data_IF_365205824960
#
_entry.id   IF_365205824960
#
_cell.length_a   1.000
_cell.length_b   1.000
_cell.length_c   1.000
_cell.angle_alpha   90.00
_cell.angle_beta   90.00
_cell.angle_gamma   90.00
#
_symmetry.space_group_name_H-M   'P 1'
#
loop_
_entity.id
_entity.type
_entity.pdbx_description
1 polymer ?
#
# COMPACT_ATOMS: atom_id res chain seq x y z
N UNK A 1 -16.62 16.46 -21.26
CA UNK A 1 -16.00 16.34 -19.69
C UNK A 1 -14.93 17.21 -19.60
N UNK A 2 -15.43 18.05 -18.16
CA UNK A 2 -13.77 18.59 -17.91
C UNK A 2 -12.90 18.02 -17.14
N UNK A 3 -11.91 17.98 -17.39
CA UNK A 3 -11.02 17.47 -16.21
C UNK A 3 -11.53 17.48 -14.47
N UNK A 4 -11.71 19.09 -14.30
CA UNK A 4 -12.24 19.22 -13.18
C UNK A 4 -13.08 18.79 -12.32
N UNK A 5 -14.32 18.07 -13.49
CA UNK A 5 -15.54 17.85 -12.57
C UNK A 5 -15.31 16.42 -12.26
N UNK A 6 -14.41 15.50 -12.69
CA UNK A 6 -14.00 14.37 -12.14
C UNK A 6 -13.69 14.36 -10.96
N UNK A 7 -12.68 15.39 -10.48
CA UNK A 7 -11.87 15.51 -8.99
C UNK A 7 -12.99 15.02 -7.87
N UNK A 8 -13.92 15.51 -8.09
CA UNK A 8 -15.35 15.49 -7.04
C UNK A 8 -16.03 14.22 -7.00
N UNK A 9 -15.35 13.33 -7.37
CA UNK A 9 -16.32 11.81 -7.66
C UNK A 9 -15.18 10.85 -6.37
N UNK A 10 -15.82 11.13 -5.24
CA UNK A 10 -14.49 10.59 -3.85
C UNK A 10 -14.52 9.14 -4.52
N UNK A 11 -12.68 8.70 -4.36
CA UNK A 11 -12.87 7.02 -4.41
C UNK A 11 -13.43 6.60 -4.80
N UNK A 12 -13.46 6.48 -6.41
CA UNK A 12 -13.89 5.22 -7.02
C UNK A 12 -12.68 4.43 -7.44
N UNK A 13 -12.71 3.14 -7.48
CA UNK A 13 -11.72 2.29 -7.86
C UNK A 13 -12.91 1.31 -9.08
N UNK A 14 -11.85 1.44 -10.34
CA UNK A 14 -11.92 0.93 -11.57
C UNK A 14 -12.07 -0.40 -11.41
N UNK A 15 -13.09 -1.37 -11.73
CA UNK A 15 -13.18 -2.65 -12.10
C UNK A 15 -12.02 -3.02 -13.31
N UNK A 16 -10.61 -3.32 -12.66
CA UNK A 16 -9.98 -4.04 -13.50
C UNK A 16 -9.37 -5.78 -13.54
N UNK A 17 -8.59 -5.85 -14.34
CA UNK A 17 -7.89 -7.46 -14.22
C UNK A 17 -7.54 -7.81 -13.12
N UNK A 18 -7.00 -6.90 -12.18
CA UNK A 18 -6.97 -7.65 -10.29
C UNK A 18 -7.81 -7.47 -9.77
N UNK A 19 -9.07 -6.62 -9.63
CA UNK A 19 -9.93 -6.90 -9.27
C UNK A 19 -11.01 -8.38 -9.59
N UNK A 20 -10.92 -8.58 -11.10
CA UNK A 20 -11.77 -9.43 -11.01
C UNK A 20 -10.92 -10.77 -10.82
N UNK A 21 -9.91 -11.01 -11.10
CA UNK A 21 -9.31 -12.01 -10.66
C UNK A 21 -9.23 -12.45 -8.98
N UNK A 22 -9.42 -11.39 -8.15
CA UNK A 22 -9.67 -11.20 -7.04
C UNK A 22 -11.15 -12.21 -6.80
N UNK A 23 -11.89 -11.81 -7.63
CA UNK A 23 -13.48 -12.46 -7.60
C UNK A 23 -13.35 -13.73 -8.22
N UNK A 24 -12.67 -13.95 -9.47
CA UNK A 24 -12.61 -15.31 -10.02
C UNK A 24 -11.92 -16.06 -8.82
N UNK A 25 -10.99 -15.79 -7.72
CA UNK A 25 -10.76 -16.76 -6.60
C UNK A 25 -11.36 -17.05 -5.95
N UNK A 26 -12.43 -16.01 -5.35
CA UNK A 26 -13.29 -16.06 -4.64
C UNK A 26 -14.55 -17.20 -4.91
N UNK A 27 -14.86 -17.14 -6.00
CA UNK A 27 -15.66 -17.70 -7.12
C UNK A 27 -14.92 -19.59 -7.18
N UNK A 28 -14.24 -19.70 -7.65
CA UNK A 28 -13.23 -20.80 -7.44
C UNK A 28 -13.37 -21.71 -6.18
N UNK A 29 -13.51 -20.84 -5.05
CA UNK A 29 -13.89 -21.34 -3.37
C UNK A 29 -14.83 -21.28 -2.88
N UNK A 30 -15.92 -21.38 -3.76
CA UNK A 30 -17.41 -21.86 -3.68
C UNK A 30 -18.12 -20.83 -3.27
N UNK A 31 -17.57 -18.86 -3.38
CA UNK A 31 -18.61 -18.39 -2.84
C UNK A 31 -18.56 -17.13 -3.56
N UNK A 32 -19.61 -16.36 -3.33
CA UNK A 32 -20.31 -15.36 -4.53
C UNK A 32 -19.22 -14.04 -3.97
N UNK A 33 -18.35 -13.05 -4.62
CA UNK A 33 -17.80 -12.29 -4.22
C UNK A 33 -18.78 -10.75 -4.20
N UNK A 34 -17.91 -10.29 -3.14
CA UNK A 34 -19.35 -8.60 -3.17
C UNK A 34 -18.76 -7.97 -4.13
N UNK A 35 -20.29 -7.67 -4.71
CA UNK A 35 -20.02 -6.82 -6.45
C UNK A 35 -20.15 -5.20 -5.32
N UNK A 36 -20.02 -4.23 -6.24
CA UNK A 36 -20.12 -2.92 -5.59
C UNK A 36 -21.69 -2.73 -5.94
N UNK A 37 -21.80 -1.59 -4.65
CA UNK A 37 -23.51 -1.58 -4.36
C UNK A 37 -24.17 -0.74 -5.96
N UNK A 38 -23.25 -0.14 -6.37
CA UNK A 38 -23.90 0.69 -7.89
C UNK A 38 -22.88 -0.76 -9.20
N UNK A 39 -23.14 -1.68 -9.17
CA UNK A 39 -22.57 -2.56 -9.90
C UNK A 39 -22.44 -1.98 -11.49
N UNK A 40 -23.45 -1.44 -11.93
CA UNK A 40 -23.17 -0.42 -13.22
C UNK A 40 -22.69 0.51 -13.45
N UNK A 41 -22.12 0.94 -12.54
CA UNK A 41 -20.57 2.01 -12.78
C UNK A 41 -19.27 1.63 -12.82
N UNK A 42 -19.56 0.41 -12.77
CA UNK A 42 -17.74 -0.23 -12.79
C UNK A 42 -16.76 -0.17 -11.93
N UNK A 43 -17.54 0.88 -11.00
CA UNK A 43 -16.29 1.18 -9.34
C UNK A 43 -16.80 0.33 -8.52
N UNK A 44 -15.63 0.20 -7.21
CA UNK A 44 -15.77 0.30 -6.16
C UNK A 44 -15.28 1.19 -5.67
N UNK A 45 -16.27 1.74 -4.16
CA UNK A 45 -15.60 2.41 -3.21
C UNK A 45 -14.26 2.24 -2.26
N UNK A 46 -13.58 2.64 -1.73
CA UNK A 46 -12.64 2.28 -1.00
C UNK A 46 -12.79 1.44 0.31
N UNK A 47 -14.11 1.10 0.53
CA UNK A 47 -14.40 0.72 2.00
C UNK A 47 -15.35 -0.82 1.39
N UNK A 48 -15.76 -0.28 -0.16
CA UNK A 48 -16.18 -1.86 -0.58
C UNK A 48 -15.57 -2.92 -0.88
N UNK A 49 -13.94 -1.74 -1.37
CA UNK A 49 -12.49 -2.69 -1.67
C UNK A 49 -12.15 -2.89 -0.54
N UNK A 50 -12.19 -2.78 0.34
CA UNK A 50 -11.79 -3.49 2.09
C UNK A 50 -12.24 -4.39 1.73
N UNK A 51 -13.71 -4.56 2.36
CA UNK A 51 -14.84 -5.67 2.41
C UNK A 51 -14.34 -6.96 1.63
N UNK A 52 -14.08 -6.30 0.47
CA UNK A 52 -13.68 -7.42 -0.92
C UNK A 52 -12.43 -8.25 -0.30
N UNK A 53 -11.40 -7.54 0.11
CA UNK A 53 -9.75 -8.02 0.23
C UNK A 53 -10.37 -9.26 1.51
N UNK A 54 -11.09 -8.34 2.33
CA UNK A 54 -11.50 -9.25 3.50
C UNK A 54 -11.95 -10.67 2.95
N UNK A 55 -13.18 -10.49 2.56
CA UNK A 55 -13.88 -11.62 2.01
C UNK A 55 -12.93 -12.67 1.44
N UNK A 56 -11.90 -12.14 0.52
CA UNK A 56 -10.63 -12.91 0.11
C UNK A 56 -10.11 -13.68 0.65
N UNK A 57 -9.76 -13.29 1.78
CA UNK A 57 -8.76 -13.41 2.78
C UNK A 57 -9.47 -14.52 3.42
N UNK A 58 -10.98 -14.35 4.32
CA UNK A 58 -11.89 -14.73 4.67
C UNK A 58 -12.09 -16.27 3.91
N UNK A 59 -12.52 -16.00 3.08
CA UNK A 59 -12.46 -17.23 1.99
C UNK A 59 -11.18 -18.34 2.30
N UNK A 60 -10.13 -17.77 2.09
CA UNK A 60 -8.83 -18.31 1.50
C UNK A 60 -8.32 -19.30 3.14
N UNK A 61 -8.29 -18.51 4.38
CA UNK A 61 -8.65 -18.94 5.69
C UNK A 61 -9.14 -20.12 5.89
N UNK A 62 -10.61 -20.43 5.16
CA UNK A 62 -11.76 -21.43 5.68
C UNK A 62 -11.05 -22.66 4.47
N UNK A 63 -10.71 -22.71 3.59
CA UNK A 63 -10.30 -23.05 2.48
C UNK A 63 -8.96 -24.04 3.02
N UNK A 64 -8.00 -23.30 3.81
CA UNK A 64 -6.96 -24.00 4.24
C UNK A 64 -7.25 -24.23 5.75
N UNK A 65 -8.65 -24.45 6.21
CA UNK A 65 -9.00 -25.58 7.22
C UNK A 65 -8.94 -24.52 8.65
N UNK A 66 -8.13 -23.08 8.32
CA UNK A 66 -7.48 -22.16 9.35
C UNK A 66 -9.20 -21.75 10.31
N UNK A 67 -8.92 -21.97 11.40
CA UNK A 67 -9.91 -21.19 12.25
C UNK A 67 -10.13 -19.82 12.71
N UNK A 68 -10.87 -19.17 12.22
CA UNK A 68 -10.99 -17.43 12.07
C UNK A 68 -12.07 -17.48 13.12
N UNK A 69 -11.89 -16.34 14.32
CA UNK A 69 -13.03 -15.83 15.03
C UNK A 69 -13.13 -14.25 14.05
N UNK A 70 -14.00 -13.83 14.71
CA UNK A 70 -14.29 -12.21 14.35
C UNK A 70 -13.96 -11.83 15.93
N UNK A 71 -13.23 -10.66 15.62
CA UNK A 71 -12.69 -9.90 16.94
C UNK A 71 -14.05 -9.21 17.14
N UNK A 72 -13.88 -8.82 18.53
CA UNK A 72 -15.05 -8.41 18.94
C UNK A 72 -15.21 -6.86 18.59
N UNK A 73 -16.00 -6.33 18.34
CA UNK A 73 -16.23 -5.25 17.48
C UNK A 73 -15.78 -3.95 18.43
N UNK A 74 -15.19 -3.86 19.63
CA UNK A 74 -14.34 -3.25 19.94
C UNK A 74 -13.46 -1.75 19.32
N UNK A 75 -13.07 -0.64 18.47
CA UNK A 75 -12.39 -0.30 18.02
C UNK A 75 -11.59 0.36 18.67
N UNK A 76 -9.97 -0.12 18.20
CA UNK A 76 -9.43 -0.49 16.63
C UNK A 76 -9.49 -1.51 17.27
N UNK A 77 -10.18 -2.35 16.20
CA UNK A 77 -9.92 -4.39 16.48
C UNK A 77 -9.28 -4.97 15.24
N UNK A 78 -8.19 -5.68 14.77
CA UNK A 78 -7.78 -6.41 13.58
C UNK A 78 -9.34 -7.05 13.15
N UNK A 79 -9.12 -7.14 11.62
CA UNK A 79 -10.13 -7.86 10.61
C UNK A 79 -10.53 -9.25 11.31
N UNK A 80 -9.06 -10.10 12.02
CA UNK A 80 -9.10 -11.54 12.18
C UNK A 80 -8.60 -11.76 13.20
N UNK A 81 -9.12 -13.01 14.35
CA UNK A 81 -8.13 -13.87 15.64
C UNK A 81 -8.09 -15.12 14.92
N UNK A 82 -6.96 -15.56 14.34
CA UNK A 82 -6.73 -16.87 14.16
C UNK A 82 -5.54 -17.83 15.31
N UNK A 83 -6.21 -19.04 15.06
CA UNK A 83 -5.53 -20.24 15.79
C UNK A 83 -5.02 -21.11 14.36
N UNK A 84 -3.21 -21.23 14.93
CA UNK A 84 -2.53 -22.00 13.82
C UNK A 84 -1.79 -22.70 15.09
N UNK A 85 -2.29 -23.97 15.46
CA UNK A 85 -1.99 -24.90 16.09
C UNK A 85 -2.33 -24.23 17.49
N UNK A 86 -1.40 -24.17 18.46
CA UNK A 86 -1.82 -23.69 19.81
C UNK A 86 -1.57 -22.19 19.99
N UNK A 87 -1.16 -21.01 18.78
CA UNK A 87 -0.96 -19.98 19.19
C UNK A 87 -1.89 -19.18 18.24
N UNK A 88 -2.24 -17.88 18.81
CA UNK A 88 -3.50 -16.85 18.53
C UNK A 88 -2.71 -16.04 18.07
N UNK A 89 -3.15 -15.58 16.50
CA UNK A 89 -2.36 -14.55 16.02
C UNK A 89 -3.96 -13.51 15.73
N UNK A 90 -3.15 -11.81 15.64
CA UNK A 90 -3.87 -11.39 15.55
C UNK A 90 -3.53 -10.75 13.69
N UNK A 91 -4.81 -11.14 12.77
CA UNK A 91 -4.57 -10.66 11.49
C UNK A 91 -5.57 -9.24 10.71
N UNK A 92 -4.70 -8.30 10.03
CA UNK A 92 -5.19 -7.40 9.63
C UNK A 92 -4.75 -7.79 7.99
N UNK A 93 -6.22 -7.02 7.22
CA UNK A 93 -5.88 -7.43 5.63
C UNK A 93 -5.95 -6.03 5.24
N UNK A 94 -5.53 -6.04 3.69
CA UNK A 94 -5.98 -4.31 3.49
C UNK A 94 -6.02 -5.41 1.55
N UNK A 95 -6.60 -4.45 0.67
CA UNK A 95 -6.45 -5.02 -0.47
C UNK A 95 -5.82 -3.61 -1.41
N UNK A 96 -4.95 -3.64 -1.65
CA UNK A 96 -4.06 -2.23 -2.27
C UNK A 96 -3.37 -2.72 -3.86
N UNK A 97 -3.54 -1.71 -4.84
CA UNK A 97 -3.32 -1.70 -6.32
C UNK A 97 -1.67 -1.96 -6.44
N UNK A 98 -1.12 -1.04 -5.53
CA UNK A 98 0.20 -0.94 -5.56
C UNK A 98 1.21 -0.77 -4.01
N UNK A 99 1.45 -1.21 -3.68
CA UNK A 99 2.29 -0.84 -2.31
C UNK A 99 3.35 0.14 -2.25
N UNK A 100 3.70 0.67 -3.46
CA UNK A 100 4.26 2.40 -3.35
C UNK A 100 3.29 3.39 -3.59
N UNK A 101 3.48 4.53 -3.00
CA UNK A 101 2.90 5.50 -3.92
C UNK A 101 3.66 6.21 -5.16
N UNK A 102 2.67 6.35 -6.18
CA UNK A 102 3.41 7.39 -7.09
C UNK A 102 3.40 8.53 -7.31
N UNK A 103 4.01 9.46 -7.88
CA UNK A 103 4.03 10.73 -7.92
C UNK A 103 2.81 11.77 -8.11
N UNK A 104 2.06 11.33 -9.16
CA UNK A 104 0.88 11.10 -9.65
C UNK A 104 -0.26 11.51 -8.13
N UNK A 105 0.03 10.39 -7.26
CA UNK A 105 -1.05 10.49 -6.56
C UNK A 105 -0.44 11.49 -5.14
N UNK A 106 0.89 11.97 -5.32
CA UNK A 106 1.13 13.12 -3.99
C UNK A 106 0.72 14.50 -4.94
N UNK A 107 0.80 14.41 -6.03
CA UNK A 107 0.52 15.96 -6.74
C UNK A 107 -1.38 15.44 -6.50
N UNK A 108 -2.10 14.93 -6.63
CA UNK A 108 -3.67 14.76 -6.19
C UNK A 108 -3.68 15.37 -5.37
N UNK A 109 -3.07 14.56 -4.36
CA UNK A 109 -3.29 14.39 -2.52
C UNK A 109 -2.91 16.31 -2.26
N UNK A 110 -2.17 16.67 -2.80
CA UNK A 110 -1.43 18.31 -3.12
C UNK A 110 -2.74 19.39 -2.88
N UNK A 111 -3.20 18.68 -4.50
CA UNK A 111 -4.63 19.49 -5.06
C UNK A 111 -5.56 19.54 -4.17
N UNK A 112 -6.36 18.09 -3.98
CA UNK A 112 -7.50 17.57 -3.33
C UNK A 112 -7.59 18.19 -1.38
N UNK A 113 -5.95 18.20 -0.79
CA UNK A 113 -6.24 19.13 0.50
C UNK A 113 -6.51 20.72 0.55
N UNK A 114 -6.00 21.35 -0.68
CA UNK A 114 -5.66 22.45 0.23
C UNK A 114 -6.78 23.15 -0.47
N UNK A 115 -7.78 24.11 -0.02
CA UNK A 115 -8.93 24.75 -0.17
C UNK A 115 -8.55 25.97 -0.96
N UNK A 116 -7.49 26.20 -1.35
CA UNK A 116 -6.12 26.87 -2.11
C UNK A 116 -6.59 27.04 -3.46
N UNK A 117 -7.64 27.39 -3.97
CA UNK A 117 -7.86 27.64 -5.52
C UNK A 117 -6.88 27.78 -6.11
N UNK A 118 -5.77 28.54 -6.25
CA UNK A 118 -4.71 28.74 -7.11
C UNK A 118 -3.58 27.68 -7.11
N UNK A 119 -3.34 26.91 -5.95
CA UNK A 119 -2.90 25.71 -5.97
C UNK A 119 -3.25 24.77 -7.23
N UNK A 120 -4.96 24.23 -6.72
CA UNK A 120 -5.05 23.38 -7.53
C UNK A 120 -5.18 24.24 -8.91
N UNK A 121 -5.58 25.00 -9.30
CA UNK A 121 -5.86 25.50 -10.78
C UNK A 121 -4.21 25.39 -11.55
N UNK A 122 -3.27 25.42 -10.56
CA UNK A 122 -1.84 25.49 -10.84
C UNK A 122 -1.01 23.59 -11.42
N UNK A 123 -2.08 23.05 -10.46
CA UNK A 123 -1.71 21.62 -10.87
C UNK A 123 -2.69 21.22 -11.83
N UNK A 124 -3.76 21.26 -12.29
CA UNK A 124 -4.68 21.24 -13.42
C UNK A 124 -3.84 21.62 -14.38
N UNK A 125 -3.49 22.84 -14.53
CA UNK A 125 -2.80 23.14 -15.74
C UNK A 125 -1.18 22.41 -16.18
N UNK A 126 -0.46 22.11 -14.63
CA UNK A 126 1.10 21.45 -14.88
C UNK A 126 0.30 19.97 -15.59
N UNK A 127 -0.82 19.13 -15.13
CA UNK A 127 -1.06 18.14 -15.32
C UNK A 127 -1.52 18.05 -16.84
N UNK A 128 -1.98 19.40 -17.72
CA UNK A 128 -2.06 19.36 -18.58
C UNK A 128 -1.65 19.71 -20.29
N UNK A 129 -0.80 21.11 -19.09
CA UNK A 129 0.24 21.64 -20.42
C UNK A 129 1.57 20.75 -20.15
N UNK A 130 1.72 20.50 -19.62
CA UNK A 130 3.34 19.57 -18.86
C UNK A 130 3.48 18.41 -18.67
N UNK A 131 4.64 17.73 -19.19
CA UNK A 131 5.05 16.42 -18.92
C UNK A 131 5.75 16.31 -17.46
N UNK A 132 4.80 15.93 -16.64
CA UNK A 132 5.68 15.73 -15.47
C UNK A 132 6.44 14.66 -15.02
N UNK A 133 7.52 14.42 -14.48
CA UNK A 133 8.51 13.25 -14.06
C UNK A 133 9.18 13.34 -12.85
N UNK A 134 8.98 12.13 -11.85
CA UNK A 134 9.37 12.48 -10.62
C UNK A 134 10.64 11.06 -10.68
N UNK A 135 11.96 11.41 -10.47
CA UNK A 135 13.22 10.45 -9.84
C UNK A 135 13.33 10.47 -8.50
N UNK A 136 13.50 8.80 -8.18
CA UNK A 136 12.64 7.52 -8.52
C UNK A 136 11.41 7.75 -8.50
N UNK A 137 10.24 7.22 -9.27
CA UNK A 137 9.21 7.31 -9.32
C UNK A 137 8.13 6.76 -8.92
N UNK A 138 8.42 6.20 -7.35
CA UNK A 138 8.15 5.53 -6.57
C UNK A 138 8.56 6.63 -4.78
N UNK A 139 7.87 6.41 -4.37
CA UNK A 139 7.77 7.42 -3.00
C UNK A 139 8.14 6.73 -1.96
N UNK A 140 9.30 6.50 -0.84
CA UNK A 140 9.18 5.89 0.52
C UNK A 140 8.45 6.75 1.04
N UNK A 141 7.44 5.67 1.87
CA UNK A 141 6.20 6.50 3.07
C UNK A 141 6.85 7.52 3.88
N UNK A 142 8.62 7.12 4.43
CA UNK A 142 8.85 7.65 5.31
C UNK A 142 8.88 9.34 4.75
N UNK A 143 9.59 9.37 3.82
CA UNK A 143 10.22 10.54 2.78
C UNK A 143 8.44 11.72 2.61
N UNK A 144 7.40 10.67 2.46
CA UNK A 144 6.35 11.27 1.70
C UNK A 144 6.33 12.47 2.16
N UNK A 145 5.67 12.51 3.48
CA UNK A 145 5.37 13.64 4.20
C UNK A 145 6.32 15.19 3.83
N UNK A 146 7.51 14.92 4.04
CA UNK A 146 8.75 15.91 3.93
C UNK A 146 8.64 16.07 2.06
N UNK A 147 8.67 15.47 1.51
CA UNK A 147 8.73 15.23 -0.32
C UNK A 147 6.98 16.55 -0.11
N UNK A 148 6.14 16.17 -0.10
CA UNK A 148 5.00 17.02 -0.27
C UNK A 148 5.11 17.91 -0.04
N UNK A 149 5.66 18.44 1.54
CA UNK A 149 6.03 19.64 1.74
C UNK A 149 6.46 20.66 0.74
N UNK A 150 7.95 20.06 0.32
CA UNK A 150 9.02 20.28 -0.89
C UNK A 150 8.43 20.91 -1.84
N UNK A 151 7.43 19.90 -2.39
CA UNK A 151 7.00 20.00 -3.87
C UNK A 151 5.64 21.21 -4.10
N UNK A 152 5.16 21.27 -2.70
CA UNK A 152 4.07 22.60 -2.47
C UNK A 152 4.66 23.73 -2.77
N UNK A 153 5.57 23.81 -1.62
CA UNK A 153 6.89 25.11 -2.26
C UNK A 153 7.33 25.24 -2.91
N UNK A 154 7.53 24.23 -3.67
CA UNK A 154 8.18 24.31 -5.12
C UNK A 154 7.18 25.20 -6.04
N UNK A 155 6.12 24.73 -6.08
CA UNK A 155 5.01 24.95 -7.05
C UNK A 155 4.22 26.03 -7.00
N UNK A 156 4.19 26.45 -5.17
CA UNK A 156 3.73 27.79 -5.29
C UNK A 156 4.13 28.58 -5.88
N UNK A 157 5.79 28.66 -6.13
CA UNK A 157 6.65 29.64 -6.97
C UNK A 157 6.96 29.07 -8.51
N UNK A 158 6.04 28.33 -8.57
CA UNK A 158 6.03 28.01 -10.26
C UNK A 158 5.09 29.23 -11.21
N UNK A 159 5.43 29.84 -12.21
CA UNK A 159 4.49 31.35 -12.95
C UNK A 159 4.42 30.20 -14.30
N UNK A 160 3.36 30.42 -14.93
CA UNK A 160 2.62 29.88 -16.09
C UNK A 160 2.87 31.01 -17.18
N UNK A 161 2.50 30.83 -18.22
CA UNK A 161 2.66 29.13 -18.92
C UNK A 161 4.16 28.93 -18.33
N UNK A 162 4.61 27.54 -17.99
CA UNK A 162 5.98 27.29 -18.18
C UNK A 162 6.57 27.31 -19.55
N UNK A 163 7.95 27.78 -19.98
CA UNK A 163 8.02 27.99 -21.25
C UNK A 163 9.61 27.39 -21.04
N UNK A 164 10.09 26.57 -20.08
CA UNK A 164 11.47 26.03 -19.71
C UNK A 164 11.67 25.51 -19.22
N UNK A 165 12.62 23.86 -19.04
CA UNK A 165 12.20 22.89 -18.68
C UNK A 165 12.73 23.03 -17.32
N UNK A 166 11.48 22.54 -16.19
CA UNK A 166 12.37 23.24 -14.39
C UNK A 166 12.66 21.87 -14.36
N UNK A 167 14.05 21.71 -13.58
CA UNK A 167 14.42 20.68 -12.62
C UNK A 167 14.40 21.10 -11.23
N UNK A 168 14.14 20.18 -10.49
CA UNK A 168 14.27 20.41 -8.65
C UNK A 168 14.24 18.85 -8.11
N UNK A 169 15.96 19.34 -7.27
CA UNK A 169 16.10 18.19 -6.67
C UNK A 169 15.22 18.58 -5.30
N UNK A 170 14.99 17.36 -4.20
CA UNK A 170 14.80 17.87 -3.32
C UNK A 170 15.50 16.41 -2.56
N UNK A 171 16.27 16.59 -1.08
CA UNK A 171 16.75 15.95 -0.27
C UNK A 171 15.47 15.57 0.96
N UNK A 172 15.73 14.32 0.60
CA UNK A 172 14.87 13.98 1.63
C UNK A 172 15.39 12.80 2.76
N UNK A 173 14.99 12.00 3.88
CA UNK A 173 15.67 11.45 4.78
C UNK A 173 16.12 10.26 4.19
N UNK A 174 15.76 9.45 3.55
CA UNK A 174 16.31 8.15 2.80
C UNK A 174 16.54 8.29 1.74
N UNK A 175 16.39 8.89 0.57
CA UNK A 175 16.46 9.16 -0.44
C UNK A 175 16.41 10.66 -1.11
N UNK A 176 16.83 10.91 -2.34
CA UNK A 176 16.61 12.23 -2.96
C UNK A 176 15.69 11.95 -4.15
N UNK A 177 15.12 12.99 -4.28
CA UNK A 177 14.05 13.11 -5.36
C UNK A 177 14.17 14.39 -6.43
N UNK A 178 13.90 13.90 -7.69
CA UNK A 178 14.31 15.07 -8.63
C UNK A 178 12.74 15.08 -9.31
N UNK A 179 12.40 16.40 -9.13
CA UNK A 179 11.08 16.75 -9.94
C UNK A 179 11.42 17.37 -11.65
N UNK A 180 11.24 16.54 -12.31
CA UNK A 180 11.24 17.31 -13.69
C UNK A 180 10.02 17.92 -14.66
N UNK A 181 9.60 18.80 -14.59
CA UNK A 181 8.60 19.50 -15.36
C UNK A 181 9.07 19.83 -17.32
N UNK A 182 8.16 19.84 -17.79
CA UNK A 182 8.88 20.02 -19.19
C UNK A 182 7.67 20.35 -19.92
N UNK A 183 7.75 22.05 -20.53
CA UNK A 183 6.48 22.19 -21.39
C UNK A 183 6.37 21.05 -22.63
N UNK A 184 4.77 21.11 -22.69
CA UNK A 184 3.91 20.24 -23.94
C UNK A 184 3.72 19.77 -23.33
N UNK A 185 1.93 19.01 -24.42
CA UNK A 185 1.09 17.70 -23.74
C UNK A 185 1.80 16.47 -23.39
N UNK A 186 1.50 15.97 -21.90
CA UNK A 186 1.73 14.75 -21.68
C UNK A 186 1.95 13.76 -22.81
N UNK A 187 2.25 13.01 -22.54
CA UNK A 187 2.57 11.83 -23.45
C UNK A 187 1.65 11.00 -23.38
N UNK A 188 1.27 10.51 -22.03
CA UNK A 188 0.25 9.79 -21.59
C UNK A 188 -1.07 10.64 -20.94
N UNK A 189 -1.92 10.41 -20.88
CA UNK A 189 -3.23 10.75 -20.06
C UNK A 189 -3.12 10.35 -19.01
N UNK A 190 -3.18 11.57 -18.16
CA UNK A 190 -2.83 11.47 -16.35
C UNK A 190 -4.10 11.01 -16.12
N UNK A 191 -4.36 9.56 -15.89
CA UNK A 191 -5.88 9.37 -15.83
C UNK A 191 -6.51 9.78 -14.16
N UNK A 192 -7.30 10.61 -14.02
CA UNK A 192 -7.51 11.15 -12.59
C UNK A 192 -8.78 10.97 -12.22
N UNK A 193 -9.08 10.25 -10.87
CA UNK A 193 -8.53 10.14 -9.83
C UNK A 193 -6.75 8.93 -10.45
N UNK A 194 -6.05 9.13 -9.31
CA UNK A 194 -5.04 7.85 -9.89
C UNK A 194 -5.95 6.97 -8.86
N UNK A 195 -5.24 5.76 -9.42
CA UNK A 195 -5.89 4.53 -8.58
C UNK A 195 -5.56 4.93 -7.03
N UNK A 196 -6.24 4.55 -6.23
CA UNK A 196 -6.06 4.61 -4.87
C UNK A 196 -5.34 4.07 -4.15
N UNK A 197 -3.96 4.92 -4.30
CA UNK A 197 -2.82 4.00 -3.65
C UNK A 197 -2.43 4.48 -2.52
N UNK A 198 -2.97 4.52 -1.27
CA UNK A 198 -2.38 4.36 -0.01
C UNK A 198 -0.94 3.43 -0.29
N UNK A 199 -0.05 4.17 0.33
CA UNK A 199 1.28 3.13 0.53
C UNK A 199 1.23 2.35 1.53
N UNK A 200 1.73 1.02 1.15
CA UNK A 200 1.46 -0.39 2.70
C UNK A 200 2.11 0.18 3.65
N UNK A 201 2.89 1.61 3.31
CA UNK A 201 4.00 1.70 4.66
C UNK A 201 3.13 2.59 5.67
N UNK A 202 2.73 3.58 4.64
CA UNK A 202 1.38 4.55 5.59
C UNK A 202 0.48 3.60 6.67
N UNK A 203 -0.39 2.50 5.87
CA UNK A 203 -1.26 1.45 6.23
C UNK A 203 -0.58 1.01 7.33
N UNK A 204 0.35 0.67 7.73
CA UNK A 204 0.78 -0.31 8.32
C UNK A 204 1.21 1.06 9.91
N UNK A 205 1.79 1.99 9.60
CA UNK A 205 1.92 2.59 10.40
C UNK A 205 0.77 3.57 11.07
N UNK A 206 -0.29 3.62 10.23
CA UNK A 206 -1.80 3.55 11.42
C UNK A 206 -2.31 2.52 12.15
N UNK A 207 -1.92 1.56 11.46
CA UNK A 207 -2.31 0.25 12.14
C UNK A 207 -1.46 -0.32 13.43
N UNK A 208 -0.58 1.18 13.90
CA UNK A 208 0.75 0.16 14.71
C UNK A 208 0.16 -0.05 16.26
N UNK A 209 -1.17 0.92 16.63
CA UNK A 209 -1.56 0.98 18.03
C UNK A 209 -2.57 -0.35 17.64
N UNK A 210 -2.73 -1.17 16.80
CA UNK A 210 -3.55 -2.74 16.50
C UNK A 210 -2.76 -3.36 16.91
N UNK A 211 -1.43 -3.59 16.71
CA UNK A 211 -0.07 -4.35 16.73
C UNK A 211 0.10 -4.71 18.12
N UNK A 212 -0.42 -3.89 18.94
CA UNK A 212 0.07 -3.98 20.62
C UNK A 212 0.46 -4.93 21.23
N UNK A 213 -0.43 -5.85 21.76
CA UNK A 213 -0.05 -6.66 22.93
C UNK A 213 -0.37 -8.32 22.27
N UNK A 214 -0.25 -8.64 20.97
CA UNK A 214 -0.34 -9.76 20.51
C UNK A 214 0.34 -10.36 19.84
N UNK A 215 1.04 -11.17 18.63
CA UNK A 215 1.42 -11.29 17.70
C UNK A 215 0.45 -11.34 16.78
N UNK A 216 1.46 -10.33 15.56
CA UNK A 216 0.46 -9.93 14.83
C UNK A 216 0.76 -10.43 13.19
N UNK A 217 -0.11 -10.96 12.13
CA UNK A 217 0.37 -10.83 10.73
C UNK A 217 -0.35 -10.14 10.19
N UNK A 218 0.55 -9.44 8.59
CA UNK A 218 -0.69 -8.15 7.71
C UNK A 218 -0.96 -9.22 6.38
N UNK A 219 -1.55 -9.36 6.30
CA UNK A 219 -1.79 -9.96 4.79
C UNK A 219 -2.77 -8.45 3.83
N UNK A 220 -1.68 -8.60 3.08
CA UNK A 220 -2.01 -7.74 2.12
C UNK A 220 -2.30 -8.21 0.46
N UNK A 221 -3.52 -8.18 -0.25
CA UNK A 221 -3.61 -8.49 -1.63
C UNK A 221 -3.37 -7.68 -2.37
N UNK A 222 -2.40 -7.85 -3.73
CA UNK A 222 -2.13 -6.83 -4.04
C UNK A 222 -1.85 -7.06 -5.55
N UNK A 223 -2.22 -5.70 -6.49
CA UNK A 223 -2.26 -5.70 -8.02
C UNK A 223 -1.29 -6.20 -8.90
N UNK A 224 0.00 -5.60 -8.19
CA UNK A 224 0.61 -5.48 -9.05
C UNK A 224 1.93 -5.07 -8.16
N UNK A 225 3.05 -6.04 -7.78
CA UNK A 225 4.37 -5.71 -7.41
C UNK A 225 5.16 -7.17 -7.84
N UNK A 226 6.29 -6.70 -7.45
CA UNK A 226 7.56 -7.99 -7.50
C UNK A 226 7.95 -7.87 -5.74
N UNK A 227 9.28 -8.64 -6.12
CA UNK A 227 10.10 -9.14 -5.30
C UNK A 227 11.09 -7.94 -4.73
N UNK A 228 11.51 -7.12 -5.52
CA UNK A 228 12.67 -5.39 -5.81
C UNK A 228 11.62 -4.70 -4.78
N UNK A 229 10.49 -4.02 -5.18
CA UNK A 229 9.37 -3.31 -4.50
C UNK A 229 9.17 -3.72 -3.20
N UNK A 230 9.04 -4.81 -3.21
CA UNK A 230 8.93 -5.08 -1.72
C UNK A 230 9.86 -5.42 -0.59
N UNK A 231 11.28 -5.82 -1.31
CA UNK A 231 12.37 -5.60 -0.90
C UNK A 231 13.01 -4.41 -0.36
N UNK A 232 12.47 -3.07 -1.71
CA UNK A 232 12.96 -1.86 -1.17
C UNK A 232 11.88 -0.85 -0.43
N UNK A 233 10.78 -1.07 -0.09
CA UNK A 233 9.81 -0.86 0.41
C UNK A 233 10.17 -1.80 2.40
N UNK A 234 9.95 -2.62 2.30
CA UNK A 234 10.39 -3.23 4.10
C UNK A 234 11.95 -3.28 4.30
N UNK A 235 12.80 -3.55 3.73
CA UNK A 235 14.63 -3.56 4.01
C UNK A 235 15.13 -2.32 2.95
N UNK A 236 14.71 -0.86 3.14
CA UNK A 236 15.45 -0.12 2.55
C UNK A 236 16.95 0.43 3.08
N UNK A 237 18.18 0.20 2.01
CA UNK A 237 19.17 0.46 2.18
C UNK A 237 20.12 -0.61 2.89
N UNK A 238 19.40 -2.21 2.74
CA UNK A 238 19.84 -3.31 3.37
C UNK A 238 21.10 -3.63 2.59
N UNK A 239 22.41 -3.67 2.84
CA UNK A 239 23.47 -4.32 2.27
C UNK A 239 23.60 -5.07 2.80
N UNK A 240 24.46 -6.84 2.62
CA UNK A 240 24.92 -7.30 3.12
C UNK A 240 26.19 -7.54 4.02
N UNK A 241 27.14 -6.39 3.05
CA UNK A 241 27.85 -6.05 4.08
C UNK A 241 27.94 -5.79 5.57
N UNK A 242 26.74 -4.70 5.64
CA UNK A 242 26.56 -3.95 6.94
C UNK A 242 24.94 -4.83 7.60
N UNK A 243 24.69 -4.91 7.72
CA UNK A 243 23.42 -5.79 8.39
C UNK A 243 22.37 -4.75 8.59
N UNK A 244 22.84 -3.80 8.54
CA UNK A 244 22.18 -2.28 8.77
C UNK A 244 20.61 -2.11 7.73
N UNK A 245 19.94 -2.55 8.49
CA UNK A 245 18.06 -2.09 7.93
C UNK A 245 17.75 -0.46 8.31
N UNK A 246 18.42 0.81 7.81
CA UNK A 246 18.18 1.74 7.99
C UNK A 246 16.66 2.37 7.90
N UNK A 247 16.01 2.62 9.10
CA UNK A 247 14.65 3.14 8.82
C UNK A 247 13.51 2.14 8.05
N UNK A 248 13.99 1.13 8.60
CA UNK A 248 12.50 -0.16 7.85
C UNK A 248 11.17 0.42 8.69
N UNK A 249 10.17 -0.42 7.80
CA UNK A 249 8.94 -0.65 8.79
C UNK A 249 9.54 -1.13 10.17
N UNK A 250 9.55 -1.96 10.22
CA UNK A 250 10.66 -3.02 11.44
C UNK A 250 10.87 -2.17 12.58
N UNK A 251 11.86 -1.09 12.46
CA UNK A 251 12.29 -0.73 13.48
C UNK A 251 11.19 0.53 14.07
N UNK A 252 9.97 1.22 13.21
CA UNK A 252 8.39 1.73 13.54
C UNK A 252 8.39 1.34 15.06
N UNK A 253 8.51 2.50 16.13
CA UNK A 253 8.05 2.38 17.21
C UNK A 253 6.59 2.73 17.66
N UNK A 254 6.06 2.31 19.04
CA UNK A 254 4.75 2.81 18.94
C UNK A 254 4.46 2.67 20.47
N UNK A 255 3.73 3.66 20.87
CA UNK A 255 3.07 3.56 22.54
C UNK A 255 2.92 2.16 22.67
N UNK A 256 2.36 1.61 24.02
CA UNK A 256 1.91 0.50 24.42
C UNK A 256 1.39 1.36 25.87
N UNK A 257 0.63 1.43 26.19
CA UNK A 257 0.31 1.16 27.56
C UNK A 257 0.51 2.83 28.07
N UNK A 258 1.00 3.94 27.34
CA UNK A 258 1.67 4.67 27.20
C UNK A 258 2.29 4.86 28.17
N UNK A 259 3.87 3.97 28.26
CA UNK A 259 4.97 3.62 29.45
C UNK A 259 6.15 3.58 28.34
N UNK A 260 5.77 2.60 27.41
CA UNK A 260 6.71 1.71 26.01
C UNK A 260 6.77 1.73 24.92
N UNK A 261 7.92 2.53 24.39
CA UNK A 261 8.04 2.42 23.05
C UNK A 261 8.55 1.19 22.33
N UNK A 262 7.82 0.24 21.99
CA UNK A 262 7.90 -0.86 20.98
C UNK A 262 8.35 -1.13 19.79
N UNK A 263 9.10 -1.80 19.50
CA UNK A 263 9.90 -2.13 17.56
C UNK A 263 8.31 -2.78 17.30
N UNK A 264 7.83 -2.40 15.80
CA UNK A 264 6.63 -3.13 15.05
C UNK A 264 6.97 -4.77 15.24
N UNK A 265 8.36 -4.80 14.65
CA UNK A 265 9.01 -5.78 14.56
C UNK A 265 9.30 -6.78 15.55
N UNK A 266 8.96 -6.42 16.60
CA UNK A 266 8.69 -7.67 17.47
C UNK A 266 7.25 -8.25 17.49
N UNK A 267 6.04 -7.84 17.22
CA UNK A 267 4.96 -8.55 17.16
C UNK A 267 4.44 -8.74 16.09
N UNK A 268 4.98 -7.47 14.91
CA UNK A 268 4.49 -8.10 13.57
C UNK A 268 5.62 -8.99 13.24
N UNK A 269 4.88 -10.69 13.27
CA UNK A 269 5.42 -11.46 12.84
C UNK A 269 6.04 -11.70 10.90
N UNK A 270 4.87 -11.71 10.37
CA UNK A 270 5.20 -11.60 8.99
C UNK A 270 4.11 -10.50 8.15
N UNK A 271 4.70 -10.48 6.75
CA UNK A 271 3.97 -9.75 5.98
C UNK A 271 4.04 -10.44 4.80
N UNK A 272 2.46 -11.02 4.62
CA UNK A 272 1.68 -11.53 3.39
C UNK A 272 1.97 -10.77 2.40
N UNK A 273 2.17 -10.78 1.09
CA UNK A 273 1.66 -10.23 -0.31
C UNK A 273 1.36 -11.47 -1.36
N UNK A 274 -0.43 -11.37 -0.98
CA UNK A 274 -1.10 -12.13 -2.23
C UNK A 274 -1.28 -11.36 -3.52
N UNK A 275 -0.62 -12.44 -4.21
CA UNK A 275 -0.73 -11.96 -5.80
C UNK A 275 -1.82 -12.88 -6.51
N UNK A 276 -2.99 -12.27 -6.40
CA UNK A 276 -3.97 -13.10 -7.25
C UNK A 276 -3.99 -13.73 -8.64
N UNK A 277 -3.49 -12.80 -9.25
CA UNK A 277 -3.26 -12.78 -10.85
C UNK A 277 -2.63 -13.94 -11.32
N UNK A 278 -1.27 -13.78 -10.27
CA UNK A 278 0.18 -15.23 -10.46
C UNK A 278 -0.09 -16.07 -9.70
N UNK A 279 -0.95 -15.88 -8.60
CA UNK A 279 -1.00 -17.07 -7.57
C UNK A 279 0.26 -17.07 -6.97
N UNK A 280 0.91 -15.89 -6.76
CA UNK A 280 2.14 -15.90 -5.99
C UNK A 280 1.84 -15.29 -4.28
N UNK A 281 2.43 -15.75 -3.39
CA UNK A 281 2.81 -14.94 -2.30
C UNK A 281 4.11 -14.49 -2.00
N UNK A 282 4.42 -13.42 -1.79
CA UNK A 282 5.53 -12.69 -1.19
C UNK A 282 5.66 -12.87 0.19
N UNK A 283 6.59 -13.32 0.89
CA UNK A 283 6.39 -13.10 2.32
C UNK A 283 7.49 -12.59 2.81
N UNK A 284 7.37 -11.92 4.11
CA UNK A 284 8.53 -11.00 4.42
C UNK A 284 8.08 -11.04 5.80
N UNK A 285 9.40 -11.20 6.54
CA UNK A 285 10.04 -11.30 7.86
C UNK A 285 10.58 -10.42 8.66
N UNK A 286 10.58 -10.19 9.86
CA UNK A 286 11.31 -8.77 10.06
C UNK A 286 12.74 -9.68 10.17
N UNK A 287 13.73 -8.63 10.29
CA UNK A 287 15.02 -8.98 9.57
C UNK A 287 15.87 -9.62 10.63
N UNK A 288 15.62 -9.65 11.97
CA UNK A 288 16.12 -9.99 13.17
C UNK A 288 15.74 -11.12 13.87
N UNK A 289 14.55 -12.03 13.15
CA UNK A 289 13.90 -13.28 13.70
C UNK A 289 14.74 -14.44 12.54
N UNK A 290 14.99 -15.44 13.11
CA UNK A 290 15.41 -16.68 12.66
C UNK A 290 14.13 -17.26 11.55
N UNK A 291 13.58 -17.83 10.86
CA UNK A 291 12.58 -18.16 10.66
C UNK A 291 11.87 -19.46 11.52
N UNK A 292 11.03 -18.80 12.05
CA UNK A 292 10.36 -19.60 13.30
C UNK A 292 9.36 -20.66 12.13
N UNK A 293 9.54 -21.91 12.63
CA UNK A 293 9.13 -23.26 12.34
C UNK A 293 7.86 -23.33 12.34
N UNK A 294 6.94 -22.30 12.97
CA UNK A 294 5.56 -22.16 12.81
C UNK A 294 4.92 -21.59 11.61
N UNK A 295 5.57 -20.83 10.88
CA UNK A 295 5.70 -19.95 9.56
C UNK A 295 5.44 -20.71 8.76
N UNK A 296 6.34 -21.98 8.70
CA UNK A 296 6.29 -22.94 7.76
C UNK A 296 4.60 -23.34 7.71
N UNK A 297 4.17 -23.89 8.48
CA UNK A 297 3.02 -23.78 8.72
C UNK A 297 2.11 -23.34 7.87
N UNK A 298 2.57 -22.07 7.52
CA UNK A 298 1.28 -21.30 6.56
C UNK A 298 2.13 -20.93 5.63
N UNK A 299 3.24 -21.58 5.33
CA UNK A 299 3.38 -21.94 3.86
C UNK A 299 3.15 -22.82 3.39
N UNK A 300 2.52 -24.16 3.93
CA UNK A 300 2.25 -24.92 3.41
C UNK A 300 0.46 -24.75 3.26
N UNK A 301 0.17 -24.36 3.99
CA UNK A 301 -1.18 -23.97 3.59
C UNK A 301 -1.31 -22.85 2.32
N UNK A 302 -0.38 -22.21 2.22
CA UNK A 302 -0.31 -21.23 0.91
C UNK A 302 -0.19 -22.06 -0.47
N UNK A 303 0.72 -23.25 -0.17
CA UNK A 303 0.82 -23.94 -0.97
C UNK A 303 -0.52 -25.15 -1.91
N UNK A 304 -1.58 -25.55 -0.75
CA UNK A 304 -2.47 -26.23 -0.64
C UNK A 304 -3.38 -25.62 -1.35
N UNK A 305 -3.54 -23.93 -1.49
CA UNK A 305 -4.52 -22.80 -1.78
C UNK A 305 -3.72 -22.39 -3.39
N UNK A 306 -2.49 -23.16 -3.92
CA UNK A 306 -1.79 -23.22 -5.04
C UNK A 306 -1.28 -22.13 -4.97
N UNK A 307 -0.65 -21.17 -4.29
CA UNK A 307 -0.17 -20.05 -3.95
C UNK A 307 1.54 -20.74 -4.24
N UNK A 308 2.45 -20.04 -5.13
CA UNK A 308 3.59 -20.09 -4.87
C UNK A 308 4.32 -18.98 -3.86
N UNK A 309 4.46 -19.54 -2.52
CA UNK A 309 5.34 -18.45 -1.57
C UNK A 309 6.69 -18.56 -2.25
N UNK A 310 7.06 -17.03 -2.06
CA UNK A 310 8.11 -16.22 -2.27
C UNK A 310 8.59 -15.76 -0.89
N UNK A 311 10.10 -16.60 -0.23
CA UNK A 311 10.16 -15.32 1.11
C UNK A 311 11.50 -14.52 0.73
N UNK A 312 10.91 -13.31 1.19
CA UNK A 312 11.56 -12.06 1.40
C UNK A 312 12.48 -12.03 2.60
N UNK A 313 13.86 -12.42 2.29
CA UNK A 313 15.03 -12.10 3.32
C UNK A 313 16.13 -10.76 3.26
N UNK A 314 16.10 -10.59 4.26
CA UNK A 314 17.64 -9.04 3.89
C UNK A 314 18.44 -10.52 3.76
N UNK A 315 18.66 -10.88 2.82
CA UNK A 315 20.35 -11.79 2.31
C UNK A 315 21.12 -10.82 2.70
#
# INVERSE_FOLDING_TARGET
MSLISSWGQDNLIPIDNYIRAVWDSIAEMGRVPILPQEAESGYYTSDELGALGEQYVACLLEGLGIKKMLPDRKNPSPDFKISIGHRRYLLETKIVRHIHKKVSQILYELGRRENRQSLYAKLGRLVTECKISLSPPQVHFLDERKLKNKIRRFLSGVRFPVTRPLLRKFVCPLRDYTLKIIPGRPDEEIIWPPENGISLGAILLRKRRQIGSSDFLFVTVVGKTNRREVRDLLYPGYSPRNRKILNSIWDLEYESNGKKKLKIGRRLKAIFFLLPVNKKCLIAYPPFKRKSEKIRFLEDYLKKAEYKPIHLFPE
#
